data_IF_136840283998
#
_entry.id   IF_136840283998
#
_cell.length_a   1.000
_cell.length_b   1.000
_cell.length_c   1.000
_cell.angle_alpha   90.00
_cell.angle_beta   90.00
_cell.angle_gamma   90.00
#
_symmetry.space_group_name_H-M   'P 1'
#
loop_
_entity.id
_entity.type
_entity.pdbx_description
1 polymer ?
#
# COMPACT_ATOMS: atom_id res chain seq x y z
N UNK A 1 -45.39 44.31 9.95
CA UNK A 1 -44.09 44.61 10.47
C UNK A 1 -44.58 43.56 11.73
N UNK A 2 -43.77 42.79 12.47
CA UNK A 2 -42.30 42.61 11.89
C UNK A 2 -42.87 40.98 12.28
N UNK A 3 -41.52 39.80 11.65
CA UNK A 3 -41.46 38.43 11.00
C UNK A 3 -40.90 38.22 12.66
N UNK A 4 -41.43 36.88 12.91
CA UNK A 4 -41.25 36.15 13.93
C UNK A 4 -39.29 35.91 14.03
N UNK A 5 -38.84 35.82 15.43
CA UNK A 5 -37.56 34.58 16.19
C UNK A 5 -37.72 33.72 15.85
N UNK A 6 -37.24 32.93 14.99
CA UNK A 6 -36.88 31.17 15.22
C UNK A 6 -36.19 30.95 14.18
N UNK A 7 -34.92 30.33 14.39
CA UNK A 7 -34.28 29.14 15.28
C UNK A 7 -33.17 29.29 15.34
N UNK A 8 -31.90 29.02 16.06
CA UNK A 8 -31.04 28.80 16.10
C UNK A 8 -29.94 27.17 15.15
N UNK A 9 -29.58 28.03 14.36
CA UNK A 9 -28.83 26.74 13.19
C UNK A 9 -28.57 26.39 13.64
N UNK A 10 -28.22 25.05 14.55
CA UNK A 10 -27.44 24.14 15.30
C UNK A 10 -27.53 23.06 14.58
N UNK A 11 -26.47 23.24 13.01
CA UNK A 11 -26.13 21.94 12.60
C UNK A 11 -25.18 21.49 13.46
N UNK A 12 -25.03 20.67 14.54
CA UNK A 12 -24.59 19.51 14.82
C UNK A 12 -25.31 18.28 14.37
N UNK A 13 -25.43 17.96 13.37
CA UNK A 13 -25.11 16.04 12.52
C UNK A 13 -24.37 15.70 12.74
N UNK A 14 -23.00 15.13 13.57
CA UNK A 14 -22.45 14.54 13.54
C UNK A 14 -22.61 13.34 13.48
N UNK A 15 -23.27 12.63 12.38
CA UNK A 15 -23.40 11.38 11.91
C UNK A 15 -22.78 10.21 12.36
N UNK A 16 -22.26 9.26 13.11
CA UNK A 16 -21.00 8.65 13.15
C UNK A 16 -21.64 7.00 12.04
N UNK A 17 -20.98 7.43 10.73
CA UNK A 17 -21.18 6.20 9.90
C UNK A 17 -21.13 5.26 10.19
N UNK A 18 -21.68 4.48 11.04
CA UNK A 18 -21.53 2.71 11.39
C UNK A 18 -21.64 1.98 10.03
N UNK A 19 -20.70 1.34 9.36
CA UNK A 19 -20.41 0.66 8.54
C UNK A 19 -20.99 -0.74 9.18
N UNK A 20 -22.29 -1.71 8.37
CA UNK A 20 -22.92 -2.62 8.65
C UNK A 20 -21.39 -3.45 8.70
N UNK A 21 -22.24 -5.04 9.87
CA UNK A 21 -21.21 -5.95 10.56
C UNK A 21 -20.25 -6.30 9.45
N UNK A 22 -21.38 -7.35 7.90
CA UNK A 22 -20.59 -7.87 6.97
C UNK A 22 -20.01 -6.79 6.05
N UNK A 23 -19.71 -5.58 5.91
CA UNK A 23 -18.90 -4.52 5.45
C UNK A 23 -17.44 -4.40 6.54
N UNK A 24 -17.86 -4.88 7.59
CA UNK A 24 -16.57 -4.38 8.04
C UNK A 24 -15.79 -5.38 8.13
N UNK A 25 -16.15 -6.95 7.91
CA UNK A 25 -16.01 -8.25 7.82
C UNK A 25 -15.51 -8.21 6.37
N UNK A 26 -16.11 -7.99 5.48
CA UNK A 26 -15.63 -7.70 4.16
C UNK A 26 -14.19 -6.98 4.31
N UNK A 27 -14.20 -5.86 4.52
CA UNK A 27 -12.88 -5.25 4.80
C UNK A 27 -12.06 -6.08 5.05
N UNK A 28 -12.01 -6.07 6.95
CA UNK A 28 -10.95 -6.91 7.20
C UNK A 28 -10.52 -8.13 6.46
N UNK A 29 -11.59 -8.86 6.02
CA UNK A 29 -11.33 -10.33 4.96
C UNK A 29 -10.47 -9.66 3.82
N UNK A 30 -10.56 -8.69 3.09
CA UNK A 30 -9.67 -7.59 2.07
C UNK A 30 -8.25 -7.76 2.62
N UNK A 31 -8.29 -7.19 3.22
CA UNK A 31 -6.91 -6.59 4.10
C UNK A 31 -5.74 -8.21 4.67
N UNK A 32 -6.32 -9.10 5.20
CA UNK A 32 -6.01 -10.20 5.28
C UNK A 32 -5.45 -10.76 4.19
N UNK A 33 -6.38 -10.78 3.21
CA UNK A 33 -6.04 -11.79 2.04
C UNK A 33 -4.96 -10.80 1.15
N UNK A 34 -5.30 -9.84 1.39
CA UNK A 34 -3.78 -9.01 0.54
C UNK A 34 -2.78 -9.16 1.21
N UNK A 35 -2.66 -8.79 2.82
CA UNK A 35 -1.68 -9.40 3.11
C UNK A 35 -1.15 -10.87 3.27
N UNK A 36 -1.58 -12.07 2.66
CA UNK A 36 -1.51 -13.35 2.76
C UNK A 36 -0.62 -13.33 1.00
N UNK A 37 -1.29 -12.49 0.38
CA UNK A 37 -0.80 -12.76 -0.97
C UNK A 37 1.01 -11.51 -0.77
N UNK A 38 0.70 -10.93 -0.68
CA UNK A 38 2.23 -10.12 0.09
C UNK A 38 3.09 -11.20 0.95
N UNK A 39 2.54 -11.83 1.98
CA UNK A 39 3.35 -13.17 2.54
C UNK A 39 3.67 -14.12 1.56
N UNK A 40 3.20 -14.54 0.58
CA UNK A 40 3.57 -15.64 -0.34
C UNK A 40 4.63 -14.81 -1.22
N UNK A 41 4.68 -13.81 -1.26
CA UNK A 41 5.12 -12.73 -2.47
C UNK A 41 7.03 -12.55 -1.63
N UNK A 42 6.99 -12.11 -0.68
CA UNK A 42 7.95 -12.00 0.63
C UNK A 42 8.57 -13.46 0.65
N UNK A 43 7.54 -14.36 0.67
CA UNK A 43 8.69 -16.01 0.88
C UNK A 43 9.43 -16.57 -0.50
N UNK A 44 9.09 -15.88 -1.70
CA UNK A 44 9.63 -15.70 -3.07
C UNK A 44 10.95 -14.95 -2.88
N UNK A 45 11.28 -13.72 -2.38
CA UNK A 45 12.08 -13.02 -2.16
C UNK A 45 12.97 -13.74 -1.53
N UNK A 46 12.77 -14.66 -0.46
CA UNK A 46 13.77 -15.11 0.18
C UNK A 46 14.44 -16.22 -0.20
N UNK A 47 14.37 -16.60 -1.44
CA UNK A 47 14.75 -17.14 -2.32
C UNK A 47 16.39 -17.15 -2.41
N UNK A 48 16.59 -18.39 -2.58
CA UNK A 48 18.51 -17.69 -3.28
C UNK A 48 18.53 -17.52 -4.41
N UNK A 49 17.58 -17.77 -5.27
CA UNK A 49 17.31 -17.65 -6.39
C UNK A 49 17.10 -16.13 -6.99
N UNK A 50 15.92 -15.53 -6.15
CA UNK A 50 15.79 -14.45 -6.34
C UNK A 50 16.99 -13.50 -6.01
N UNK A 51 17.36 -13.80 -4.86
CA UNK A 51 18.44 -12.99 -3.98
C UNK A 51 19.87 -12.82 -4.89
N UNK A 52 19.89 -14.03 -6.02
CA UNK A 52 21.70 -14.19 -6.31
C UNK A 52 21.28 -13.68 -7.83
N UNK A 53 19.86 -13.55 -8.59
CA UNK A 53 19.50 -13.01 -9.79
C UNK A 53 19.11 -11.23 -9.61
N UNK A 54 19.05 -10.72 -8.06
CA UNK A 54 18.39 -9.70 -8.09
C UNK A 54 18.72 -8.78 -9.72
N UNK A 55 20.10 -8.54 -9.76
CA UNK A 55 20.36 -7.64 -10.82
C UNK A 55 19.67 -7.67 -12.16
N UNK A 56 19.75 -8.86 -12.54
CA UNK A 56 18.59 -9.43 -13.43
C UNK A 56 16.67 -8.58 -13.46
N UNK A 57 16.23 -8.75 -12.52
CA UNK A 57 15.30 -7.88 -12.07
C UNK A 57 14.69 -6.28 -12.56
N UNK A 58 16.27 -5.57 -12.60
CA UNK A 58 16.31 -4.56 -12.76
C UNK A 58 16.86 -3.84 -13.73
N UNK A 59 17.31 -4.74 -14.75
CA UNK A 59 17.95 -5.14 -16.41
C UNK A 59 17.12 -3.92 -17.18
N UNK A 60 18.28 -2.68 -17.88
CA UNK A 60 17.21 -2.06 -18.84
C UNK A 60 16.61 -3.14 -20.10
N UNK A 61 15.28 -2.80 -20.26
CA UNK A 61 14.78 -3.52 -21.40
C UNK A 61 14.81 -2.80 -22.94
N UNK A 62 15.73 -2.97 -23.64
CA UNK A 62 16.06 -2.46 -24.78
C UNK A 62 14.65 -2.14 -25.44
N UNK A 63 13.60 -2.45 -25.88
CA UNK A 63 12.28 -2.02 -26.73
C UNK A 63 11.76 -1.17 -26.15
N UNK A 64 12.17 -0.61 -24.90
CA UNK A 64 11.27 0.47 -23.82
C UNK A 64 11.19 1.56 -24.60
N UNK A 65 10.79 2.89 -24.75
CA UNK A 65 11.11 4.30 -25.50
C UNK A 65 12.31 5.03 -23.80
N UNK A 66 13.10 5.26 -25.20
CA UNK A 66 14.37 6.36 -24.71
C UNK A 66 14.37 6.89 -23.03
N UNK A 67 13.13 7.66 -22.68
CA UNK A 67 13.30 7.65 -21.52
C UNK A 67 12.84 6.69 -20.53
N UNK A 68 12.50 5.75 -20.46
CA UNK A 68 11.77 4.49 -19.37
C UNK A 68 13.47 4.36 -19.56
N UNK A 69 13.68 3.60 -20.41
CA UNK A 69 15.71 3.38 -20.54
C UNK A 69 16.04 3.78 -19.80
N UNK A 70 16.26 5.04 -20.03
CA UNK A 70 17.18 6.18 -19.16
C UNK A 70 16.97 6.12 -17.51
N UNK A 71 15.37 5.77 -17.26
CA UNK A 71 15.26 5.88 -16.30
C UNK A 71 15.61 4.36 -15.13
N UNK A 72 15.17 3.20 -16.03
CA UNK A 72 15.85 2.05 -15.66
C UNK A 72 17.43 1.76 -15.93
N UNK A 73 18.13 2.84 -16.30
CA UNK A 73 19.77 2.73 -16.66
C UNK A 73 20.10 3.63 -14.89
N UNK A 74 19.20 4.81 -14.90
CA UNK A 74 19.62 5.16 -13.21
C UNK A 74 19.53 4.10 -12.01
N UNK A 75 18.14 3.36 -12.28
CA UNK A 75 18.28 2.28 -11.48
C UNK A 75 18.82 1.16 -11.33
N UNK A 76 19.45 0.54 -12.52
CA UNK A 76 20.03 -0.16 -12.38
C UNK A 76 21.43 -0.18 -11.95
N UNK A 77 21.93 1.10 -12.06
CA UNK A 77 23.46 1.70 -11.86
C UNK A 77 23.22 1.67 -9.83
N UNK A 78 22.34 2.02 -9.51
CA UNK A 78 22.09 2.51 -7.92
C UNK A 78 22.10 0.98 -7.43
N UNK A 79 21.05 -0.26 -8.17
CA UNK A 79 21.23 -1.45 -7.56
C UNK A 79 22.55 -2.27 -7.90
N UNK A 80 23.04 -2.27 -9.16
CA UNK A 80 24.30 -2.60 -9.24
C UNK A 80 25.52 -2.41 -8.23
N UNK A 81 25.37 -1.56 -7.74
CA UNK A 81 26.19 -1.06 -6.67
C UNK A 81 26.41 -2.44 -5.45
N UNK A 82 25.42 -2.58 -5.36
CA UNK A 82 25.31 -3.74 -4.12
C UNK A 82 23.90 -4.70 -4.54
N UNK A 83 23.19 -5.24 -5.42
CA UNK A 83 22.40 -6.32 -5.26
C UNK A 83 22.04 -7.05 -4.60
N UNK A 84 22.97 -7.71 -3.66
CA UNK A 84 22.12 -8.57 -2.83
C UNK A 84 21.41 -7.37 -1.37
N UNK A 85 22.40 -6.34 -0.89
CA UNK A 85 21.82 -5.73 -0.30
C UNK A 85 20.18 -4.77 -0.42
N UNK A 86 20.02 -4.54 -1.33
CA UNK A 86 18.73 -4.33 -2.11
C UNK A 86 17.85 -6.01 -1.85
N UNK A 87 18.09 -7.07 -2.57
CA UNK A 87 17.30 -8.25 -2.14
C UNK A 87 17.02 -8.32 -0.69
N UNK A 88 17.69 -8.36 0.37
CA UNK A 88 17.49 -8.36 1.21
C UNK A 88 16.28 -7.41 1.78
N UNK A 89 16.68 -6.38 1.22
CA UNK A 89 15.73 -4.99 1.48
C UNK A 89 14.67 -5.13 0.95
N UNK A 90 14.28 -5.40 -0.07
CA UNK A 90 13.44 -5.75 -0.30
C UNK A 90 12.41 -6.97 0.46
N UNK A 91 12.71 -8.20 0.40
CA UNK A 91 12.47 -9.17 0.66
C UNK A 91 11.77 -8.80 2.41
N UNK A 92 12.89 -7.63 2.94
CA UNK A 92 12.17 -7.64 4.50
C UNK A 92 11.22 -6.34 4.21
N UNK A 93 11.12 -5.57 3.32
CA UNK A 93 10.40 -4.32 3.33
C UNK A 93 8.76 -5.32 2.91
N UNK A 94 8.86 -6.51 1.92
CA UNK A 94 7.58 -6.98 1.55
C UNK A 94 6.89 -7.87 2.90
N UNK A 95 8.36 -8.40 3.42
CA UNK A 95 7.56 -9.35 4.44
C UNK A 95 7.03 -8.36 5.64
N UNK A 96 7.43 -6.99 6.06
CA UNK A 96 7.32 -6.44 6.94
C UNK A 96 5.20 -5.51 6.66
N UNK A 97 5.36 -5.77 5.24
CA UNK A 97 4.31 -4.63 4.32
C UNK A 97 3.24 -6.65 5.18
N UNK A 98 3.75 -7.57 4.40
CA UNK A 98 2.58 -8.69 5.07
C UNK A 98 2.64 -8.99 5.85
N UNK A 99 2.96 -8.76 7.20
CA UNK A 99 2.54 -8.99 8.82
C UNK A 99 2.21 -7.87 9.20
N UNK A 100 2.29 -6.54 8.57
CA UNK A 100 1.57 -5.47 8.86
C UNK A 100 0.20 -5.43 8.34
N UNK A 101 -0.17 -5.99 7.45
CA UNK A 101 -1.14 -6.17 6.80
C UNK A 101 -2.25 -6.81 7.57
N UNK A 102 -1.49 -8.25 7.46
CA UNK A 102 -2.51 -9.50 8.80
C UNK A 102 -3.07 -9.47 9.94
N UNK A 103 -1.84 -8.08 10.38
CA UNK A 103 -2.00 -8.06 11.98
C UNK A 103 -2.98 -6.43 11.63
N UNK A 104 -3.32 -5.88 10.55
CA UNK A 104 -4.05 -4.78 11.16
C UNK A 104 -3.25 -3.67 11.56
N UNK A 105 -1.72 -3.60 11.33
CA UNK A 105 -0.65 -2.80 12.37
C UNK A 105 -0.67 -1.71 11.52
N UNK A 106 -0.57 -0.58 12.30
CA UNK A 106 -0.44 0.81 11.77
C UNK A 106 -0.77 0.99 10.34
N UNK A 107 -2.11 0.79 10.13
CA UNK A 107 -2.42 0.68 8.85
C UNK A 107 -2.45 1.85 7.76
N UNK A 108 -2.52 2.58 8.49
CA UNK A 108 -2.15 4.16 7.14
C UNK A 108 -0.80 4.32 6.78
N UNK A 109 0.17 4.16 7.86
CA UNK A 109 1.34 3.90 7.40
C UNK A 109 1.77 2.85 6.46
N UNK A 110 1.29 1.79 7.20
CA UNK A 110 1.38 0.40 5.86
C UNK A 110 0.95 0.61 5.03
N UNK A 111 -0.16 1.45 4.57
CA UNK A 111 -0.81 1.48 3.17
C UNK A 111 0.39 2.85 2.30
N UNK A 112 0.27 3.92 3.09
CA UNK A 112 1.34 4.91 2.72
C UNK A 112 2.42 3.97 1.95
N UNK A 113 3.75 3.45 3.02
CA UNK A 113 4.51 2.81 2.69
C UNK A 113 4.05 1.53 1.23
N UNK A 114 3.51 0.82 1.18
CA UNK A 114 2.67 -0.18 0.46
C UNK A 114 2.63 0.79 -1.16
N UNK A 115 1.89 1.62 -0.88
CA UNK A 115 1.31 2.37 -1.67
C UNK A 115 3.18 2.83 -2.76
N UNK A 116 4.05 3.28 -1.95
CA UNK A 116 5.25 4.11 -2.44
C UNK A 116 5.88 2.97 -2.81
N UNK A 117 6.26 1.66 -1.73
CA UNK A 117 6.88 0.21 -2.66
C UNK A 117 6.49 -0.54 -3.89
N UNK A 118 5.16 -0.50 -4.02
CA UNK A 118 4.54 -0.82 -5.28
C UNK A 118 4.47 0.36 -6.07
N UNK A 119 4.24 1.11 -6.57
CA UNK A 119 4.82 2.30 -7.77
C UNK A 119 6.09 1.99 -7.45
N UNK A 120 7.36 1.68 -6.78
CA UNK A 120 8.52 1.59 -7.27
C UNK A 120 9.34 0.22 -7.84
N UNK A 121 8.26 -0.32 -7.51
CA UNK A 121 8.61 -1.88 -8.28
C UNK A 121 7.58 -1.99 -9.88
N UNK A 122 6.61 -1.07 -9.81
CA UNK A 122 5.99 -0.40 -11.43
C UNK A 122 7.17 0.02 -11.98
N UNK A 123 7.69 0.61 -11.92
CA UNK A 123 8.32 1.97 -12.53
C UNK A 123 9.76 1.43 -12.75
N UNK A 124 10.38 0.45 -12.25
CA UNK A 124 11.65 -0.19 -11.89
C UNK A 124 11.70 -1.24 -12.61
N UNK A 125 11.56 -2.44 -11.73
CA UNK A 125 11.63 -3.70 -12.52
C UNK A 125 10.30 -4.13 -13.40
N UNK A 126 9.41 -4.09 -12.97
CA UNK A 126 8.12 -3.73 -14.16
C UNK A 126 8.07 -2.83 -15.28
N UNK A 127 9.46 -1.58 -15.44
CA UNK A 127 9.28 -1.01 -16.45
C UNK A 127 8.13 0.10 -16.66
N UNK A 128 7.26 0.05 -15.82
CA UNK A 128 5.84 0.80 -16.10
C UNK A 128 4.88 -0.19 -16.91
N UNK A 129 4.99 -1.68 -16.65
CA UNK A 129 4.48 -2.42 -17.55
C UNK A 129 4.62 -2.77 -18.68
N UNK A 130 5.39 -2.03 -19.56
CA UNK A 130 6.19 -1.92 -21.23
C UNK A 130 7.35 -3.45 -21.00
N UNK A 131 7.13 -2.95 -22.50
CA UNK A 131 6.74 -2.76 -23.19
C UNK A 131 5.79 -2.54 -24.30
N UNK A 132 4.96 -1.50 -24.28
CA UNK A 132 3.65 -1.27 -24.88
C UNK A 132 3.45 -2.42 -26.08
N UNK A 133 3.41 -3.15 -27.08
CA UNK A 133 3.14 -3.02 -28.27
C UNK A 133 1.98 -3.31 -28.84
N UNK A 134 1.35 -3.38 -29.74
CA UNK A 134 0.18 -3.59 -30.46
C UNK A 134 0.43 -5.44 -30.71
N UNK A 135 -0.23 -6.13 -30.20
CA UNK A 135 -0.73 -7.26 -30.43
C UNK A 135 0.30 -8.14 -29.61
N UNK A 136 1.46 -7.84 -28.74
CA UNK A 136 2.29 -8.34 -27.76
C UNK A 136 1.74 -8.34 -26.83
N UNK A 137 1.72 -7.04 -25.63
CA UNK A 137 1.40 -6.98 -24.15
C UNK A 137 0.46 -6.21 -24.65
N UNK A 138 -0.29 -6.11 -23.56
CA UNK A 138 -1.45 -5.98 -22.93
C UNK A 138 -1.57 -5.32 -21.19
N UNK A 139 -0.60 -6.21 -20.51
CA UNK A 139 -0.56 -5.98 -19.22
C UNK A 139 0.31 -4.38 -18.75
N UNK A 140 -0.53 -3.80 -17.52
CA UNK A 140 -0.01 -2.50 -17.13
C UNK A 140 0.67 -2.47 -16.08
N UNK A 141 1.14 -4.10 -15.80
CA UNK A 141 1.51 -4.53 -14.32
C UNK A 141 1.27 -4.78 -13.40
N UNK A 142 1.40 -6.02 -12.31
CA UNK A 142 0.60 -6.01 -11.32
C UNK A 142 0.78 -5.15 -10.00
N UNK A 143 2.09 -4.60 -9.64
CA UNK A 143 2.71 -3.64 -8.19
C UNK A 143 1.72 -2.70 -8.96
N UNK A 144 1.28 -2.25 -10.23
CA UNK A 144 0.13 -0.78 -9.92
C UNK A 144 -0.90 -1.23 -9.21
N UNK A 145 -1.45 -2.36 -9.55
CA UNK A 145 -3.20 -2.67 -8.67
C UNK A 145 -2.78 -2.92 -7.36
N UNK A 146 -1.69 -3.58 -7.22
CA UNK A 146 -1.04 -3.25 -5.63
C UNK A 146 -1.56 -2.03 -4.85
N UNK A 147 -0.52 -1.06 -5.63
CA UNK A 147 -0.97 0.66 -5.27
C UNK A 147 -2.10 0.61 -5.03
N UNK A 148 -3.27 0.57 -6.03
CA UNK A 148 -4.24 0.98 -6.01
C UNK A 148 -5.08 0.28 -4.95
N UNK A 149 -4.57 -0.70 -4.39
CA UNK A 149 -5.37 -2.03 -3.72
C UNK A 149 -4.53 -0.82 -2.28
N UNK A 150 -3.44 -0.48 -2.32
CA UNK A 150 -3.04 -0.10 -0.68
C UNK A 150 -4.24 1.42 -0.32
N UNK A 151 -4.00 2.37 -1.76
CA UNK A 151 -5.18 3.52 -1.87
C UNK A 151 -6.26 3.37 -1.38
N UNK A 152 -6.76 2.13 -1.58
CA UNK A 152 -7.90 1.42 -1.35
C UNK A 152 -8.08 1.49 0.02
N UNK A 153 -7.14 0.43 0.60
CA UNK A 153 -6.77 0.16 2.14
C UNK A 153 -7.05 1.35 3.06
N UNK A 154 -6.48 2.24 2.15
CA UNK A 154 -6.31 3.55 3.44
C UNK A 154 -7.29 4.59 3.38
N UNK A 155 -8.02 4.80 1.95
CA UNK A 155 -9.37 5.50 2.00
C UNK A 155 -10.53 5.30 2.72
N UNK A 156 -10.63 3.75 3.21
CA UNK A 156 -11.46 3.07 3.66
C UNK A 156 -10.85 2.67 5.09
N UNK A 157 -9.98 3.41 5.86
CA UNK A 157 -9.54 3.19 6.90
C UNK A 157 -9.12 1.44 7.36
N UNK A 158 -8.75 0.53 6.98
CA UNK A 158 -9.06 -1.04 6.77
C UNK A 158 -8.64 -1.47 8.08
N UNK A 159 -7.40 -0.48 9.36
CA UNK A 159 -7.16 -1.39 9.98
C UNK A 159 -7.75 -0.87 11.23
N UNK A 160 -9.30 -0.39 10.99
CA UNK A 160 -10.15 -0.19 12.43
C UNK A 160 -11.08 -1.40 12.59
N UNK A 161 -11.11 -2.23 11.38
CA UNK A 161 -12.06 -3.74 11.26
C UNK A 161 -11.04 -4.49 11.12
N UNK A 162 -11.31 -4.93 12.87
CA UNK A 162 -10.61 -6.34 13.29
C UNK A 162 -9.17 -6.53 12.74
N UNK A 163 -8.60 -4.98 13.32
CA UNK A 163 -7.07 -4.70 13.48
C UNK A 163 -6.47 -4.67 14.54
N UNK A 164 -5.20 -5.00 15.02
CA UNK A 164 -4.60 -4.47 16.43
C UNK A 164 -5.22 -2.93 16.16
N UNK A 165 -4.80 -2.15 15.41
CA UNK A 165 -5.29 -0.87 15.30
C UNK A 165 -6.26 -0.10 15.84
N UNK A 166 -7.41 -1.46 15.95
CA UNK A 166 -8.46 -1.07 16.99
C UNK A 166 -8.14 -0.86 18.26
N UNK A 167 -7.19 -1.35 19.40
CA UNK A 167 -6.37 -1.37 20.75
C UNK A 167 -5.56 -0.49 20.62
N UNK A 168 -4.83 -0.45 19.33
CA UNK A 168 -3.84 0.52 19.82
C UNK A 168 -3.92 2.14 19.26
N UNK A 169 -4.81 2.36 18.52
CA UNK A 169 -5.01 3.66 17.87
C UNK A 169 -5.32 4.38 19.12
N UNK A 170 -6.40 4.12 20.34
CA UNK A 170 -6.79 5.02 21.59
C UNK A 170 -5.22 4.99 22.67
N UNK A 171 -4.55 4.37 22.58
CA UNK A 171 -3.02 4.47 23.19
C UNK A 171 -2.11 5.20 22.50
N UNK A 172 -1.76 5.08 21.20
CA UNK A 172 -1.38 6.39 20.88
C UNK A 172 -1.06 7.74 21.03
N UNK A 173 -2.35 8.49 21.27
CA UNK A 173 -2.72 9.46 20.94
C UNK A 173 -2.44 10.24 19.57
N UNK A 174 -1.93 11.18 19.82
CA UNK A 174 -1.34 12.34 18.52
C UNK A 174 -0.73 11.04 17.00
N UNK A 175 0.02 10.41 17.79
CA UNK A 175 0.52 8.93 16.81
C UNK A 175 -0.81 7.91 16.34
N UNK A 176 -2.17 8.19 16.60
CA UNK A 176 -3.15 7.18 15.84
C UNK A 176 -3.48 7.52 14.55
N UNK A 177 -2.62 8.78 14.00
CA UNK A 177 -2.85 8.84 12.65
C UNK A 177 -2.36 7.70 11.97
N UNK A 178 -1.10 7.53 12.82
CA UNK A 178 -0.27 6.19 11.65
C UNK A 178 -0.75 5.11 11.56
N UNK A 179 -2.00 4.57 12.90
CA UNK A 179 -2.56 3.86 12.42
C UNK A 179 -3.70 3.67 12.19
N UNK A 180 -4.86 4.15 12.58
CA UNK A 180 -6.04 3.98 11.86
C UNK A 180 -6.84 5.37 11.75
N UNK A 181 -6.11 6.60 12.50
CA UNK A 181 -6.59 7.75 12.35
C UNK A 181 -6.92 7.86 13.67
N UNK A 182 -7.87 9.15 14.10
CA UNK A 182 -7.85 9.71 15.79
C UNK A 182 -9.16 8.71 16.29
N UNK A 183 -9.02 8.07 17.30
CA UNK A 183 -10.68 8.15 17.69
C UNK A 183 -11.27 9.27 18.20
N UNK A 184 -12.53 9.74 17.59
CA UNK A 184 -13.02 11.24 17.81
C UNK A 184 -14.01 10.26 18.42
N UNK A 185 -13.99 10.43 19.88
CA UNK A 185 -15.30 10.60 20.59
C UNK A 185 -14.46 10.12 22.54
N UNK A 186 -13.92 11.06 22.73
CA UNK A 186 -14.01 11.22 24.51
C UNK A 186 -13.32 13.08 24.45
N UNK A 187 -14.38 14.27 24.22
CA UNK A 187 -15.11 15.52 24.49
C UNK A 187 -16.09 15.69 24.93
#
# INVERSE_FOLDING_TARGET
MQKQTYVSDTITTTGITRVSVWRARAIAFLRIAFGIIWAIDAWFKWQPDFINSFADQVKVQKEQPQNVQSWLSFWSHVVGSNPHFFAILTASIETALAVFLLLGLLNNLTCVVGFVWSLAIWTIPEGFGGPYKPGDSTDVGTALLYALMFAVLLAIAAGRYYGVDQWLTPRLGRLGILASGRPQDQA
#
